data_IF_936746079519
#
_entry.id   IF_936746079519
#
_cell.length_a   1.000
_cell.length_b   1.000
_cell.length_c   1.000
_cell.angle_alpha   90.00
_cell.angle_beta   90.00
_cell.angle_gamma   90.00
#
_symmetry.space_group_name_H-M   'P 1'
#
loop_
_entity.id
_entity.type
_entity.pdbx_description
1 polymer ?
#
# COMPACT_ATOMS: atom_id res chain seq x y z
N UNK A 1 -27.03 -2.80 -16.21
CA UNK A 1 -26.00 -2.79 -16.67
C UNK A 1 -25.04 -2.45 -14.45
N UNK A 2 -24.42 -3.12 -14.31
CA UNK A 2 -23.79 -2.81 -12.70
C UNK A 2 -22.86 -1.40 -12.54
N UNK A 3 -23.39 -0.84 -11.88
CA UNK A 3 -22.33 0.04 -11.38
C UNK A 3 -21.13 0.32 -11.30
N UNK A 4 -19.88 1.25 -11.90
CA UNK A 4 -18.41 1.10 -11.83
C UNK A 4 -18.33 0.45 -10.31
N UNK A 5 -17.34 -0.02 -10.13
CA UNK A 5 -16.79 -0.29 -8.59
C UNK A 5 -15.95 1.13 -8.33
N UNK A 6 -15.63 1.07 -7.41
CA UNK A 6 -15.58 2.84 -6.12
C UNK A 6 -14.52 2.25 -5.70
N UNK A 7 -13.36 2.99 -6.31
CA UNK A 7 -12.14 2.91 -5.29
C UNK A 7 -11.01 3.98 -4.97
N UNK A 8 -10.71 4.05 -3.32
CA UNK A 8 -9.91 4.81 -3.04
C UNK A 8 -8.79 4.25 -2.87
N UNK A 9 -8.00 5.30 -3.49
CA UNK A 9 -5.94 4.94 -3.60
C UNK A 9 -5.77 5.79 -2.73
N UNK A 10 -5.03 5.49 -1.65
CA UNK A 10 -4.05 6.11 -0.89
C UNK A 10 -2.60 6.21 -1.15
N UNK A 11 -1.79 7.30 -1.69
CA UNK A 11 -0.49 6.78 -2.17
C UNK A 11 0.39 8.28 -1.35
N UNK A 12 1.03 7.66 -0.57
CA UNK A 12 1.82 8.59 0.42
C UNK A 12 2.71 9.14 -0.25
N UNK A 13 3.21 8.79 -1.47
CA UNK A 13 4.52 9.61 -1.91
C UNK A 13 4.32 9.29 -3.46
N UNK A 14 3.21 10.26 -4.13
CA UNK A 14 2.94 10.50 -5.20
C UNK A 14 3.94 10.97 -6.07
N UNK A 15 4.93 10.53 -7.11
CA UNK A 15 6.22 10.36 -7.65
C UNK A 15 6.75 9.77 -8.32
N UNK A 16 7.78 9.92 -8.77
CA UNK A 16 8.51 8.50 -9.76
C UNK A 16 8.07 7.23 -10.33
N UNK A 17 8.33 6.05 -9.51
CA UNK A 17 7.79 4.94 -9.61
C UNK A 17 6.51 4.64 -9.49
N UNK A 18 5.82 4.92 -8.09
CA UNK A 18 5.22 5.22 -6.88
C UNK A 18 3.46 5.86 -8.17
N UNK A 19 4.22 7.00 -8.35
CA UNK A 19 2.87 7.22 -9.51
C UNK A 19 2.78 6.97 -10.99
N UNK A 20 4.19 6.17 -11.52
CA UNK A 20 3.76 5.69 -12.81
C UNK A 20 2.84 4.13 -12.64
N UNK A 21 2.99 3.72 -11.21
CA UNK A 21 2.04 2.25 -10.75
C UNK A 21 0.59 3.21 -11.02
N UNK A 22 0.34 3.78 -9.87
CA UNK A 22 -1.49 4.35 -10.02
C UNK A 22 -1.75 5.29 -11.13
N UNK A 23 -0.83 5.77 -11.84
CA UNK A 23 -1.61 6.53 -12.95
C UNK A 23 -1.81 5.07 -13.88
N UNK A 24 -1.07 4.49 -14.30
CA UNK A 24 -0.83 2.94 -15.20
C UNK A 24 -1.96 2.55 -14.37
N UNK A 25 -2.78 2.01 -13.54
CA UNK A 25 -3.34 1.04 -12.84
C UNK A 25 -5.04 2.16 -12.94
N UNK A 26 -5.03 3.16 -12.94
CA UNK A 26 -6.47 4.14 -13.25
C UNK A 26 -6.39 4.38 -14.15
N UNK A 27 -5.12 4.35 -15.45
CA UNK A 27 -5.46 4.34 -16.82
C UNK A 27 -6.19 2.97 -17.73
N UNK A 28 -5.55 1.88 -16.97
CA UNK A 28 -6.40 0.69 -17.51
C UNK A 28 -7.18 -0.38 -16.83
N UNK A 29 -7.99 0.19 -15.27
CA UNK A 29 -8.92 -0.38 -14.50
C UNK A 29 -10.29 0.49 -14.99
N UNK A 30 -11.20 -0.64 -15.43
CA UNK A 30 -12.63 0.22 -15.29
C UNK A 30 -13.11 0.70 -14.11
N UNK A 31 -13.01 1.69 -13.48
CA UNK A 31 -13.27 1.69 -11.54
C UNK A 31 -13.13 3.35 -11.68
N UNK A 32 -14.18 3.55 -10.55
CA UNK A 32 -14.24 5.18 -10.36
C UNK A 32 -13.48 5.55 -9.27
N UNK A 33 -12.17 6.12 -9.36
CA UNK A 33 -10.88 6.29 -8.91
C UNK A 33 -10.95 7.62 -7.65
N UNK A 34 -11.36 7.43 -6.61
CA UNK A 34 -11.11 8.71 -5.96
C UNK A 34 -9.72 8.50 -5.15
N UNK A 35 -8.37 9.67 -5.63
CA UNK A 35 -7.28 9.81 -5.04
C UNK A 35 -7.21 10.36 -4.26
N UNK A 36 -6.19 10.20 -2.90
CA UNK A 36 -5.64 10.71 -1.63
C UNK A 36 -4.47 10.31 -1.99
N UNK A 37 -3.49 11.53 -2.43
CA UNK A 37 -2.11 11.72 -2.71
C UNK A 37 -1.30 12.78 -1.69
N UNK A 38 -0.03 12.13 -1.56
CA UNK A 38 0.78 13.32 -1.09
C UNK A 38 2.15 13.23 -1.56
N UNK A 39 2.83 14.97 -1.52
CA UNK A 39 3.72 15.11 -2.57
C UNK A 39 4.72 14.07 -1.84
N UNK A 40 5.79 13.92 -3.06
CA UNK A 40 7.16 12.88 -3.12
C UNK A 40 8.15 13.32 -2.13
N UNK A 41 8.14 14.06 -1.06
CA UNK A 41 9.08 14.91 -0.45
C UNK A 41 9.06 13.71 0.98
N UNK A 42 10.21 13.75 1.34
CA UNK A 42 10.29 13.13 2.88
C UNK A 42 9.90 11.93 3.77
N UNK A 43 10.43 10.79 2.60
CA UNK A 43 9.95 9.41 2.81
C UNK A 43 9.37 8.86 3.70
N UNK A 44 10.47 9.21 5.11
CA UNK A 44 9.97 9.02 6.36
C UNK A 44 8.65 9.25 7.03
N UNK A 45 8.56 10.69 6.68
CA UNK A 45 7.66 11.69 6.81
C UNK A 45 6.21 10.93 6.57
N UNK A 46 5.74 10.71 5.12
CA UNK A 46 5.09 10.06 4.42
C UNK A 46 4.63 8.51 5.01
N UNK A 47 5.22 7.79 5.60
CA UNK A 47 5.29 6.43 6.02
C UNK A 47 4.63 6.47 7.51
N UNK A 48 5.37 7.45 8.43
CA UNK A 48 4.75 7.90 9.78
C UNK A 48 3.50 8.70 9.76
N UNK A 49 3.06 9.67 9.08
CA UNK A 49 2.10 10.38 9.27
C UNK A 49 1.14 10.68 7.86
N UNK A 50 1.50 9.97 7.25
CA UNK A 50 -0.12 9.96 5.97
C UNK A 50 -1.01 9.00 6.24
N UNK A 51 -0.94 8.04 7.24
CA UNK A 51 -2.15 7.42 7.72
C UNK A 51 -3.07 8.19 8.72
N UNK A 52 -2.82 9.58 9.65
CA UNK A 52 -3.54 10.41 9.90
C UNK A 52 -3.93 11.55 9.03
N UNK A 53 -3.04 12.27 7.68
CA UNK A 53 -4.12 13.07 6.66
C UNK A 53 -4.75 12.65 6.36
N UNK A 54 -4.08 11.09 5.53
CA UNK A 54 -5.49 10.43 4.70
C UNK A 54 -6.71 9.50 5.71
N UNK A 55 -6.92 9.52 6.55
CA UNK A 55 -7.58 9.30 7.15
C UNK A 55 -8.85 10.35 7.27
N UNK A 56 -8.21 11.33 7.48
CA UNK A 56 -9.11 12.77 7.89
C UNK A 56 -9.91 13.55 6.28
N UNK A 57 -8.87 13.12 5.29
CA UNK A 57 -9.17 13.42 3.98
C UNK A 57 -10.29 12.70 3.53
N UNK A 58 -10.56 11.53 4.03
CA UNK A 58 -11.34 10.32 3.52
C UNK A 58 -12.72 10.47 4.46
N UNK A 59 -12.33 10.93 5.80
CA UNK A 59 -13.72 11.21 6.52
C UNK A 59 -14.67 11.92 6.08
N UNK A 60 -13.75 13.08 5.45
CA UNK A 60 -13.89 14.30 4.66
C UNK A 60 -15.20 14.34 3.41
N UNK A 61 -14.46 13.40 2.50
CA UNK A 61 -15.48 12.28 1.37
C UNK A 61 -16.49 11.61 2.09
N UNK A 62 -16.51 10.77 2.59
CA UNK A 62 -17.37 9.78 3.17
C UNK A 62 -18.57 10.91 3.55
N UNK A 63 -18.09 12.07 4.39
CA UNK A 63 -19.00 12.71 5.02
C UNK A 63 -19.95 13.59 3.87
N UNK A 64 -19.38 14.03 2.61
CA UNK A 64 -19.80 14.58 1.71
C UNK A 64 -20.78 13.70 1.08
N UNK A 65 -20.04 12.71 0.22
CA UNK A 65 -21.22 11.49 -0.03
C UNK A 65 -22.44 10.13 0.71
N UNK A 66 -22.36 10.70 2.16
CA UNK A 66 -23.45 10.14 2.82
C UNK A 66 -24.83 9.97 2.73
N UNK A 67 -25.13 10.79 1.52
CA UNK A 67 -26.21 10.79 0.53
C UNK A 67 -26.59 9.59 0.22
N UNK A 68 -25.44 9.05 -0.50
CA UNK A 68 -25.27 7.91 -1.83
C UNK A 68 -25.05 6.73 -1.43
N UNK A 69 -24.78 6.65 -0.25
CA UNK A 69 -24.51 5.05 0.73
C UNK A 69 -22.99 4.76 1.47
N UNK A 70 -22.63 3.73 1.01
CA UNK A 70 -21.29 3.28 1.17
C UNK A 70 -19.96 3.52 0.29
N UNK A 71 -19.08 4.69 0.56
CA UNK A 71 -18.33 5.79 -0.41
C UNK A 71 -17.46 4.80 -1.39
N UNK A 72 -16.93 3.63 -1.01
CA UNK A 72 -16.05 2.56 -1.27
C UNK A 72 -16.60 1.13 -1.34
N UNK A 73 -15.97 0.24 -2.56
CA UNK A 73 -15.94 -0.50 -2.49
C UNK A 73 -14.89 -1.66 -2.27
N UNK A 74 -13.39 -0.86 -2.46
CA UNK A 74 -12.45 -1.43 -2.02
C UNK A 74 -11.25 -0.09 -1.87
N UNK A 75 -10.35 -0.19 -0.69
CA UNK A 75 -9.19 0.63 -0.82
C UNK A 75 -7.96 0.02 -1.12
N UNK A 76 -7.19 0.87 -2.12
CA UNK A 76 -5.73 0.43 -2.69
C UNK A 76 -4.81 1.58 -2.13
N UNK A 77 -4.43 0.52 -1.05
CA UNK A 77 -3.01 1.27 -0.55
C UNK A 77 -1.62 1.05 -1.04
N UNK A 78 -0.82 2.16 -0.80
CA UNK A 78 0.69 1.77 -1.23
C UNK A 78 1.58 1.74 -0.07
N UNK A 79 2.49 0.80 -0.67
CA UNK A 79 3.51 0.24 0.58
C UNK A 79 3.52 1.39 1.61
N UNK A 80 3.81 2.74 1.38
CA UNK A 80 4.20 3.77 2.13
C UNK A 80 3.24 3.99 3.47
N UNK A 81 1.59 3.69 3.32
CA UNK A 81 0.75 3.94 3.86
C UNK A 81 1.05 2.58 5.08
N UNK A 82 0.42 3.17 6.70
CA UNK A 82 0.00 2.28 7.34
C UNK A 82 -1.20 2.02 7.71
N UNK A 83 -1.61 1.09 7.06
CA UNK A 83 -3.15 0.56 6.70
C UNK A 83 -3.74 0.13 7.85
N UNK A 84 -3.15 -0.36 8.83
CA UNK A 84 -3.81 -0.62 10.30
C UNK A 84 -4.24 0.57 11.07
N UNK A 85 -2.82 1.50 11.20
CA UNK A 85 -3.25 3.06 11.63
C UNK A 85 -3.98 3.90 10.95
N UNK A 86 -4.56 3.72 9.65
CA UNK A 86 -5.56 4.60 8.67
C UNK A 86 -6.39 3.98 9.17
N UNK A 87 -7.15 2.44 9.03
CA UNK A 87 -8.30 1.86 9.75
C UNK A 87 -8.41 2.07 10.64
N UNK A 88 -7.92 2.45 12.11
CA UNK A 88 -7.65 2.86 13.41
C UNK A 88 -8.21 4.31 13.29
N UNK A 89 -7.97 5.50 12.18
CA UNK A 89 -8.26 6.44 12.40
C UNK A 89 -9.73 6.90 11.49
N UNK A 90 -9.89 6.28 10.76
CA UNK A 90 -10.51 6.39 9.31
C UNK A 90 -12.35 6.32 9.79
N UNK A 91 -12.48 6.07 10.86
CA UNK A 91 -13.89 5.48 11.52
C UNK A 91 -14.39 3.97 10.74
N UNK A 92 -15.52 3.24 11.38
CA UNK A 92 -15.97 1.96 11.44
C UNK A 92 -16.39 2.06 9.87
N UNK A 93 -16.75 2.74 9.20
CA UNK A 93 -17.30 2.55 8.13
C UNK A 93 -16.23 2.34 6.55
N UNK A 94 -15.44 3.47 6.76
CA UNK A 94 -14.27 3.41 5.89
C UNK A 94 -13.17 2.17 6.56
N UNK A 95 -13.56 1.84 7.50
CA UNK A 95 -12.28 0.74 8.27
C UNK A 95 -13.00 -0.83 7.78
N UNK A 96 -13.86 -0.79 7.41
CA UNK A 96 -15.08 -1.63 7.03
C UNK A 96 -14.73 -2.41 5.55
N UNK A 97 -13.87 -1.12 4.73
CA UNK A 97 -14.40 -1.30 3.19
C UNK A 97 -12.69 -2.29 3.07
N UNK A 98 -13.25 -3.52 2.07
CA UNK A 98 -11.87 -4.31 1.53
C UNK A 98 -10.92 -3.69 1.34
N UNK A 99 -9.48 -4.03 1.54
CA UNK A 99 -8.38 -3.45 1.34
C UNK A 99 -7.36 -3.97 0.59
N UNK A 100 -6.45 -3.48 -0.38
CA UNK A 100 -5.44 -3.91 -0.87
C UNK A 100 -4.24 -3.26 -0.67
N UNK A 101 -3.11 -3.68 -0.04
CA UNK A 101 -2.18 -3.34 -0.22
C UNK A 101 -0.77 -3.65 -1.12
N UNK A 102 -0.45 -2.92 -1.89
CA UNK A 102 0.63 -2.93 -3.10
C UNK A 102 1.88 -2.51 -2.70
N UNK A 103 2.87 -3.96 -2.24
CA UNK A 103 4.43 -3.42 -2.31
C UNK A 103 5.26 -3.11 -3.91
N UNK A 104 5.31 -2.22 -3.64
CA UNK A 104 6.28 -1.60 -4.71
C UNK A 104 7.67 -1.94 -4.24
N UNK A 105 8.16 -1.50 -2.83
CA UNK A 105 9.19 -1.91 -2.41
C UNK A 105 9.39 -2.37 -0.72
N UNK A 106 10.16 -3.34 -0.20
CA UNK A 106 9.79 -3.98 0.61
C UNK A 106 11.23 -3.21 1.76
N UNK A 107 10.32 -2.55 2.86
CA UNK A 107 11.61 -2.06 3.64
C UNK A 107 12.30 -3.24 4.97
N UNK A 108 11.72 -4.05 4.93
CA UNK A 108 12.60 -5.39 5.57
C UNK A 108 14.06 -5.36 4.71
N UNK A 109 14.06 -5.42 3.97
CA UNK A 109 15.28 -5.76 2.82
C UNK A 109 16.24 -4.17 2.36
N UNK A 110 15.53 -3.35 2.74
CA UNK A 110 16.05 -1.61 2.66
C UNK A 110 17.72 -1.10 2.66
N UNK A 111 18.79 -1.23 1.83
CA UNK A 111 19.93 -1.06 2.23
C UNK A 111 20.00 -0.32 3.41
N UNK A 112 20.49 -0.69 4.62
CA UNK A 112 20.97 0.37 5.76
C UNK A 112 22.37 0.42 5.68
N UNK A 113 22.90 1.48 5.18
CA UNK A 113 24.67 1.46 5.28
C UNK A 113 24.98 1.48 6.50
N UNK A 114 24.03 1.99 8.15
CA UNK A 114 24.38 2.04 8.98
C UNK A 114 23.22 1.33 9.76
N UNK A 115 23.13 0.04 10.19
CA UNK A 115 22.51 -0.60 11.13
C UNK A 115 22.29 0.15 12.24
N UNK A 116 22.96 1.01 12.83
CA UNK A 116 22.89 1.79 14.04
C UNK A 116 21.93 2.61 14.17
N UNK A 117 21.01 3.08 12.85
CA UNK A 117 20.45 4.29 12.07
C UNK A 117 18.82 3.17 11.58
N UNK A 118 18.96 1.66 11.74
CA UNK A 118 17.68 1.46 11.35
C UNK A 118 16.96 1.42 12.08
N UNK A 119 15.58 2.21 11.68
CA UNK A 119 14.45 2.60 11.63
C UNK A 119 13.50 1.17 11.73
N UNK A 120 13.25 0.34 12.77
CA UNK A 120 12.56 -0.78 12.89
C UNK A 120 11.24 -0.24 12.35
N UNK A 121 10.07 1.06 12.79
CA UNK A 121 8.85 1.87 12.54
C UNK A 121 8.92 1.31 10.62
N UNK A 122 9.51 1.15 9.79
CA UNK A 122 9.34 0.69 8.79
C UNK A 122 8.78 0.04 8.23
N UNK A 123 9.67 -1.40 8.37
CA UNK A 123 9.81 -2.48 8.18
C UNK A 123 8.33 -2.92 9.06
N UNK A 124 7.78 -2.56 10.51
CA UNK A 124 6.72 -2.71 11.50
C UNK A 124 5.60 -1.97 10.22
N UNK A 125 5.60 -0.67 9.39
CA UNK A 125 4.62 -0.12 8.71
C UNK A 125 3.94 -1.52 7.98
N UNK A 126 5.08 -1.83 7.05
CA UNK A 126 5.00 -2.56 6.31
C UNK A 126 4.12 -4.16 6.55
N UNK A 127 4.47 -4.47 7.62
CA UNK A 127 3.86 -5.82 8.48
C UNK A 127 2.67 -5.73 8.47
N UNK A 128 2.00 -4.85 9.55
CA UNK A 128 1.01 -4.80 10.18
C UNK A 128 0.14 -4.24 8.46
N UNK A 129 0.72 -3.40 7.87
CA UNK A 129 -0.66 -3.02 6.83
C UNK A 129 -0.73 -4.13 5.80
N UNK A 130 0.38 -5.06 5.95
CA UNK A 130 0.10 -6.59 5.35
C UNK A 130 -0.71 -7.35 5.98
N UNK A 131 -0.78 -7.47 7.73
CA UNK A 131 -1.99 -8.17 8.30
C UNK A 131 -3.17 -7.37 8.05
N UNK A 132 -3.21 -6.22 8.09
CA UNK A 132 -4.53 -5.39 8.26
C UNK A 132 -5.09 -5.23 6.65
N UNK A 133 -4.68 -5.96 5.65
CA UNK A 133 -4.75 -6.16 4.16
C UNK A 133 -5.98 -7.07 3.81
N UNK A 134 -6.88 -7.18 3.21
CA UNK A 134 -7.85 -8.40 2.70
C UNK A 134 -6.98 -9.18 1.40
N UNK A 135 -5.73 -8.34 0.71
CA UNK A 135 -4.82 -8.95 0.02
C UNK A 135 -3.55 -8.04 0.12
N UNK A 136 -2.44 -9.16 -0.13
CA UNK A 136 -1.18 -7.85 -0.78
C UNK A 136 -0.81 -8.41 -2.03
N UNK A 137 -0.57 -7.34 -2.13
CA UNK A 137 0.24 -7.55 -4.18
C UNK A 137 1.71 -7.17 -4.01
N UNK A 138 2.45 -7.80 -4.74
CA UNK A 138 3.88 -7.59 -4.53
C UNK A 138 4.06 -7.41 -6.45
N UNK A 139 5.17 -6.39 -6.54
CA UNK A 139 5.81 -6.05 -8.07
C UNK A 139 6.50 -6.88 -8.53
N UNK A 140 6.89 -8.15 -7.45
CA UNK A 140 7.76 -8.76 -8.25
C UNK A 140 7.85 -10.17 -7.64
N UNK A 141 8.03 -11.71 -8.12
CA UNK A 141 8.03 -12.84 -7.11
C UNK A 141 9.27 -12.50 -6.06
N UNK A 142 10.26 -12.30 -6.36
CA UNK A 142 11.44 -11.66 -5.45
C UNK A 142 11.14 -11.25 -4.32
N UNK A 143 10.58 -9.99 -4.27
CA UNK A 143 9.94 -8.77 -3.75
C UNK A 143 8.80 -9.63 -2.25
N UNK A 144 8.16 -10.28 -2.78
CA UNK A 144 7.16 -11.27 -2.17
C UNK A 144 8.24 -12.44 -1.31
N UNK A 145 8.98 -13.18 -2.04
CA UNK A 145 9.68 -13.88 -1.03
C UNK A 145 10.43 -13.28 -0.27
N UNK A 146 11.43 -12.77 -0.34
CA UNK A 146 12.39 -11.80 0.50
C UNK A 146 11.58 -11.25 1.54
N UNK A 147 10.14 -10.66 1.49
CA UNK A 147 9.17 -10.14 2.34
C UNK A 147 8.85 -11.27 3.33
N UNK A 148 8.50 -12.33 2.53
CA UNK A 148 8.01 -13.61 3.85
C UNK A 148 9.06 -13.75 4.61
N UNK A 149 9.72 -14.40 4.06
CA UNK A 149 11.38 -14.47 4.18
C UNK A 149 12.36 -14.03 5.66
N UNK A 150 12.06 -12.66 5.57
CA UNK A 150 12.76 -11.31 6.79
C UNK A 150 11.62 -11.29 7.67
N UNK A 151 11.04 -11.49 7.58
CA UNK A 151 9.68 -11.22 8.87
C UNK A 151 10.07 -12.09 10.01
N UNK A 152 10.19 -13.35 10.22
CA UNK A 152 10.54 -13.99 11.51
C UNK A 152 11.95 -13.83 12.29
N UNK A 153 13.17 -13.55 11.32
CA UNK A 153 14.02 -12.83 11.41
C UNK A 153 14.07 -11.71 12.35
N UNK A 154 13.32 -10.67 11.34
CA UNK A 154 13.10 -9.47 11.86
C UNK A 154 12.20 -9.08 13.37
N UNK A 155 11.33 -10.25 13.58
CA UNK A 155 10.84 -10.18 14.73
C UNK A 155 11.36 -10.63 15.70
N UNK A 156 12.57 -11.47 15.68
CA UNK A 156 13.01 -12.37 16.47
C UNK A 156 14.07 -11.17 17.36
N UNK A 157 14.28 -10.23 16.44
CA UNK A 157 14.97 -8.63 16.91
C UNK A 157 14.58 -8.32 18.04
N UNK A 158 13.02 -8.02 18.27
CA UNK A 158 12.15 -7.65 19.22
C UNK A 158 12.73 -8.03 20.85
N UNK A 159 12.76 -7.72 21.96
CA UNK A 159 13.19 -8.16 23.19
C UNK A 159 11.74 -8.88 23.69
N UNK A 160 10.99 -8.94 23.70
CA UNK A 160 9.81 -10.00 23.73
C UNK A 160 8.34 -10.21 23.01
N UNK A 161 7.36 -10.90 23.42
CA UNK A 161 6.54 -11.39 22.49
C UNK A 161 6.57 -11.20 21.65
N UNK A 162 7.47 -12.20 20.36
CA UNK A 162 7.87 -12.40 19.34
C UNK A 162 6.51 -13.07 18.81
N UNK A 163 5.79 -12.17 17.71
CA UNK A 163 4.24 -13.31 17.25
C UNK A 163 5.19 -14.26 16.31
N UNK A 164 4.59 -15.21 16.32
CA UNK A 164 5.12 -16.61 15.25
C UNK A 164 3.48 -16.25 13.81
N UNK A 165 4.02 -17.43 13.06
CA UNK A 165 2.94 -17.27 11.88
C UNK A 165 2.61 -15.95 11.02
N UNK A 166 3.47 -15.36 11.04
CA UNK A 166 3.14 -13.45 10.88
C UNK A 166 3.35 -13.90 9.18
N UNK A 167 4.44 -14.30 8.80
CA UNK A 167 4.56 -14.92 7.40
C UNK A 167 4.35 -15.29 6.86
N UNK A 168 3.54 -16.56 7.46
CA UNK A 168 2.42 -17.30 6.28
C UNK A 168 1.41 -16.94 6.12
N UNK A 169 0.76 -16.12 7.68
CA UNK A 169 -0.43 -15.39 6.71
C UNK A 169 -0.62 -14.13 6.11
N UNK A 170 0.51 -13.84 6.09
CA UNK A 170 0.86 -13.05 4.53
C UNK A 170 1.01 -13.53 3.66
N UNK A 171 1.45 -14.42 3.23
CA UNK A 171 1.99 -15.46 2.39
C UNK A 171 0.89 -15.89 1.94
N UNK A 172 -0.20 -16.37 2.53
CA UNK A 172 -1.85 -16.92 2.43
C UNK A 172 -2.56 -16.07 1.41
N UNK A 173 -2.43 -14.70 1.30
CA UNK A 173 -3.29 -13.62 0.73
C UNK A 173 -2.54 -12.85 0.13
N UNK A 174 -1.14 -13.15 -0.47
CA UNK A 174 -0.35 -12.42 -1.35
C UNK A 174 -0.28 -13.36 -3.14
N UNK A 175 -0.14 -12.34 -3.76
CA UNK A 175 0.20 -12.47 -4.92
C UNK A 175 1.07 -11.08 -5.87
N UNK A 176 1.64 -11.96 -7.28
CA UNK A 176 2.44 -10.93 -7.70
C UNK A 176 1.09 -10.37 -9.08
N UNK A 177 1.58 -8.88 -9.28
CA UNK A 177 1.64 -8.85 -10.19
C UNK A 177 2.30 -7.89 -10.84
N UNK A 178 3.15 -7.60 -11.62
CA UNK A 178 4.09 -6.63 -12.06
C UNK A 178 3.54 -5.23 -12.34
N UNK A 179 4.39 -4.03 -11.89
CA UNK A 179 3.62 -2.66 -12.40
C UNK A 179 3.16 -2.87 -13.89
N UNK A 180 2.48 -1.79 -14.24
CA UNK A 180 2.05 -1.30 -15.59
C UNK A 180 3.24 -0.45 -16.17
N UNK A 181 3.15 -1.43 -16.90
CA UNK A 181 4.65 -0.96 -18.24
C UNK A 181 4.45 -0.36 -19.60
N UNK A 182 4.71 0.94 -19.85
CA UNK A 182 4.19 1.66 -20.69
C UNK A 182 5.00 1.27 -21.96
N UNK A 183 4.76 1.10 -22.97
CA UNK A 183 5.82 -0.28 -23.98
C UNK A 183 6.12 1.45 -25.09
N UNK A 184 5.22 1.90 -25.27
CA UNK A 184 5.02 3.18 -26.28
C UNK A 184 6.43 3.76 -26.73
N UNK A 185 7.42 4.07 -25.57
CA UNK A 185 8.71 4.64 -25.94
C UNK A 185 9.54 3.27 -26.25
N UNK A 186 9.15 2.15 -26.37
CA UNK A 186 10.15 1.52 -27.53
C UNK A 186 9.46 1.18 -28.73
N UNK A 187 7.80 1.36 -29.05
CA UNK A 187 7.41 1.01 -29.93
C UNK A 187 7.93 2.59 -30.78
N UNK A 188 8.42 3.74 -30.45
CA UNK A 188 9.02 4.49 -31.50
C UNK A 188 10.24 4.56 -31.94
N UNK A 189 11.39 3.61 -30.94
CA UNK A 189 12.79 3.45 -31.29
C UNK A 189 12.37 1.90 -32.06
N UNK A 190 11.74 0.94 -31.70
CA UNK A 190 11.47 -0.22 -32.42
C UNK A 190 11.02 -0.36 -34.10
N UNK A 191 10.43 0.84 -34.43
CA UNK A 191 10.07 1.18 -35.29
C UNK A 191 8.41 0.12 -35.82
N UNK A 192 7.52 0.22 -34.72
CA UNK A 192 6.14 -0.33 -34.91
C UNK A 192 5.40 0.81 -34.85
#
# INVERSE_FOLDING_TARGET
MSRPLRVLALEPYYGGSHRAVLDGLVAHLDAEWTLLTLPPRKWKWRMRGAAITMAEQARELARRDAMAGAPFDLVFASTFLNLAEWRGLAGAELAAVPAIVYFHENQLVYPNRHTADWDYQFPLTNITSALSAQACVFNTQWNLDEFVREIPGFISEFPDHQPRGLAEAIAEKSSVIAPPFDPSPFDSVLGA
#
